data_IF_159575412797
#
_entry.id   IF_159575412797
#
_cell.length_a   1.000
_cell.length_b   1.000
_cell.length_c   1.000
_cell.angle_alpha   90.00
_cell.angle_beta   90.00
_cell.angle_gamma   90.00
#
_symmetry.space_group_name_H-M   'P 1'
#
loop_
_entity.id
_entity.type
_entity.pdbx_description
1 polymer ?
#
# COMPACT_ATOMS: atom_id res chain seq x y z
N UNK A 1 -16.42 -7.13 27.96
CA UNK A 1 -16.03 -8.03 29.07
C UNK A 1 -15.09 -8.47 28.66
N UNK A 2 -13.87 -8.67 29.61
CA UNK A 2 -12.56 -9.05 29.56
C UNK A 2 -12.09 -10.17 29.66
N UNK A 3 -11.74 -11.17 28.85
CA UNK A 3 -11.18 -12.21 29.16
C UNK A 3 -9.93 -12.31 30.36
N UNK A 4 -9.82 -13.36 31.10
CA UNK A 4 -8.54 -13.59 32.15
C UNK A 4 -8.20 -14.44 31.64
N UNK A 5 -6.73 -14.38 31.46
CA UNK A 5 -5.68 -15.34 31.19
C UNK A 5 -5.70 -15.82 32.53
N UNK A 6 -5.47 -17.29 33.02
CA UNK A 6 -5.09 -17.97 33.62
C UNK A 6 -3.94 -18.93 33.43
N UNK A 7 -3.03 -18.62 33.80
CA UNK A 7 -1.50 -19.30 33.72
C UNK A 7 -1.50 -20.51 35.03
N UNK A 8 -1.53 -21.98 34.86
CA UNK A 8 -1.47 -22.98 36.15
C UNK A 8 0.46 -23.43 35.94
N UNK A 9 0.17 -23.28 37.29
CA UNK A 9 1.82 -23.57 37.89
C UNK A 9 2.26 -25.06 37.01
N UNK A 10 1.62 -25.39 36.25
CA UNK A 10 1.92 -26.44 35.56
C UNK A 10 2.48 -26.10 34.11
N UNK A 11 2.53 -24.77 33.54
CA UNK A 11 3.26 -24.05 32.47
C UNK A 11 2.40 -24.58 31.02
N UNK A 12 0.85 -24.93 31.38
CA UNK A 12 -0.02 -25.14 30.21
C UNK A 12 -1.09 -23.44 30.53
N UNK A 13 -1.09 -23.30 29.26
CA UNK A 13 -2.23 -21.67 29.19
C UNK A 13 -3.36 -21.96 28.64
N UNK A 14 -4.53 -22.37 29.86
CA UNK A 14 -5.73 -22.50 29.14
C UNK A 14 -6.45 -21.23 28.99
N UNK A 15 -7.59 -20.60 28.01
CA UNK A 15 -8.19 -19.89 28.14
C UNK A 15 -9.40 -20.40 28.40
N UNK A 16 -9.69 -19.95 29.67
CA UNK A 16 -11.20 -20.25 30.23
C UNK A 16 -12.21 -19.06 29.26
N UNK A 17 -12.80 -19.50 28.66
CA UNK A 17 -13.93 -18.73 27.63
C UNK A 17 -15.42 -19.53 28.51
N UNK A 18 -16.11 -18.80 29.42
CA UNK A 18 -17.08 -19.20 29.63
C UNK A 18 -17.98 -19.91 28.70
N UNK A 19 -18.41 -21.06 28.64
CA UNK A 19 -19.21 -22.04 27.62
C UNK A 19 -20.75 -22.11 28.69
N UNK A 20 -21.50 -21.34 28.65
CA UNK A 20 -22.70 -21.59 29.02
C UNK A 20 -23.64 -21.94 27.70
N UNK A 21 -23.86 -23.35 27.63
CA UNK A 21 -24.86 -23.76 27.14
C UNK A 21 -26.15 -23.28 27.04
N UNK A 22 -26.03 -22.34 26.44
CA UNK A 22 -27.42 -22.66 25.80
C UNK A 22 -27.71 -22.89 24.48
N UNK A 23 -28.54 -23.73 24.48
CA UNK A 23 -29.38 -23.95 23.20
C UNK A 23 -28.60 -24.51 21.41
N UNK A 24 -28.10 -25.61 21.15
CA UNK A 24 -27.47 -25.82 20.15
C UNK A 24 -27.58 -25.08 18.77
N UNK A 25 -27.40 -23.82 18.82
CA UNK A 25 -26.98 -23.43 17.48
C UNK A 25 -25.21 -22.62 17.87
N UNK A 26 -24.49 -23.15 16.71
CA UNK A 26 -23.47 -23.18 16.73
C UNK A 26 -23.77 -21.57 15.81
N UNK A 27 -23.25 -20.79 16.42
CA UNK A 27 -23.36 -19.51 15.66
C UNK A 27 -22.22 -19.40 14.82
N UNK A 28 -22.68 -20.00 13.60
CA UNK A 28 -21.57 -19.62 12.50
C UNK A 28 -21.41 -17.97 12.55
N UNK A 29 -19.99 -18.11 13.01
CA UNK A 29 -19.70 -16.83 13.04
C UNK A 29 -19.25 -16.46 11.69
N UNK A 30 -20.01 -15.46 11.15
CA UNK A 30 -19.65 -15.05 9.45
C UNK A 30 -18.36 -14.82 9.61
N UNK A 31 -18.14 -15.32 8.27
CA UNK A 31 -16.40 -14.96 7.83
C UNK A 31 -16.28 -13.41 7.42
N UNK A 32 -17.01 -12.64 7.36
CA UNK A 32 -17.39 -11.42 6.92
C UNK A 32 -17.60 -10.29 8.26
N UNK A 33 -17.31 -9.18 8.05
CA UNK A 33 -16.98 -8.64 9.16
C UNK A 33 -17.99 -7.40 8.89
N UNK A 34 -19.27 -7.06 9.84
CA UNK A 34 -19.67 -6.12 9.47
C UNK A 34 -19.27 -5.21 9.31
N UNK A 35 -19.90 -3.06 8.45
CA UNK A 35 -19.44 -2.28 8.36
C UNK A 35 -19.12 -1.96 9.98
N UNK A 36 -19.95 -1.49 10.45
CA UNK A 36 -19.24 -0.86 11.93
C UNK A 36 -18.04 -1.37 12.54
N UNK A 37 -18.33 -2.66 12.63
CA UNK A 37 -16.99 -3.70 12.95
C UNK A 37 -15.50 -3.26 12.32
N UNK A 38 -15.50 -3.34 11.17
CA UNK A 38 -14.49 -2.56 9.96
C UNK A 38 -14.35 -1.58 10.37
N UNK A 39 -14.86 -0.46 10.78
CA UNK A 39 -14.84 0.84 10.89
C UNK A 39 -13.64 0.84 12.42
N UNK A 40 -14.19 -0.16 12.97
CA UNK A 40 -13.70 -0.31 14.72
C UNK A 40 -12.25 -0.87 14.62
N UNK A 41 -12.30 -1.72 13.94
CA UNK A 41 -10.79 -2.58 13.41
C UNK A 41 -9.75 -1.49 12.72
N UNK A 42 -10.04 -0.46 11.86
CA UNK A 42 -10.03 0.69 11.07
C UNK A 42 -8.93 1.16 11.72
N UNK A 43 -10.04 1.84 12.65
CA UNK A 43 -9.49 3.09 13.99
C UNK A 43 -8.63 2.45 14.79
N UNK A 44 -8.75 0.88 15.02
CA UNK A 44 -7.79 0.65 16.41
C UNK A 44 -6.11 0.35 15.62
N UNK A 45 -6.71 -0.64 14.59
CA UNK A 45 -4.99 -0.53 13.58
C UNK A 45 -4.37 0.72 13.68
N UNK A 46 -4.81 1.99 13.10
CA UNK A 46 -4.76 3.21 12.88
C UNK A 46 -3.46 3.88 14.12
N UNK A 47 -4.54 3.38 15.71
CA UNK A 47 -4.10 3.94 16.96
C UNK A 47 -2.44 3.05 17.10
N UNK A 48 -2.81 2.04 16.69
CA UNK A 48 -1.30 1.20 16.75
C UNK A 48 -0.48 1.63 16.26
N UNK A 49 -0.60 2.06 14.80
CA UNK A 49 0.23 2.60 13.66
C UNK A 49 0.76 4.07 14.34
N UNK A 50 0.03 4.55 14.38
CA UNK A 50 0.25 5.76 15.36
C UNK A 50 1.57 6.06 16.42
N UNK A 51 1.45 4.97 16.89
CA UNK A 51 2.44 5.08 18.32
C UNK A 51 3.85 3.88 18.13
N UNK A 52 4.20 3.71 16.87
CA UNK A 52 5.31 2.69 16.72
C UNK A 52 6.12 3.71 16.74
N UNK A 53 7.50 3.19 17.08
CA UNK A 53 8.61 3.50 17.07
C UNK A 53 9.08 3.80 15.95
N UNK A 54 9.88 4.58 15.62
CA UNK A 54 10.88 5.34 14.70
C UNK A 54 11.63 4.27 13.84
N UNK A 55 12.63 3.49 14.61
CA UNK A 55 12.95 2.36 13.90
C UNK A 55 11.83 1.39 13.36
N UNK A 56 10.86 1.12 13.76
CA UNK A 56 9.94 0.02 13.23
C UNK A 56 8.79 0.56 11.84
N UNK A 57 8.81 2.06 12.04
CA UNK A 57 8.38 3.14 11.03
C UNK A 57 9.08 2.69 9.83
N UNK A 58 10.47 3.01 9.78
CA UNK A 58 11.22 2.88 8.82
C UNK A 58 11.63 1.63 8.30
N UNK A 59 11.80 0.72 9.21
CA UNK A 59 11.81 -0.90 8.77
C UNK A 59 10.94 -1.53 8.03
N UNK A 60 9.56 -1.29 8.39
CA UNK A 60 8.54 -1.86 7.93
C UNK A 60 8.21 -1.13 6.92
N UNK A 61 8.22 -0.06 6.89
CA UNK A 61 8.14 0.88 5.36
C UNK A 61 9.08 0.25 4.65
N UNK A 62 10.43 0.54 4.49
CA UNK A 62 11.42 -0.42 3.75
C UNK A 62 11.34 -1.55 3.00
N UNK A 63 10.93 -2.61 4.39
CA UNK A 63 10.76 -4.12 3.75
C UNK A 63 9.38 -3.94 2.31
N UNK A 64 7.78 -2.48 3.00
CA UNK A 64 7.01 -2.30 2.04
C UNK A 64 7.05 -2.29 0.82
N UNK A 65 8.39 -0.99 0.52
CA UNK A 65 8.45 -0.31 -0.53
C UNK A 65 9.58 -1.00 -1.57
N UNK A 66 10.24 -2.05 -0.90
CA UNK A 66 10.59 -2.96 -1.56
C UNK A 66 9.79 -4.23 -2.28
N UNK A 67 8.86 -4.68 -1.52
CA UNK A 67 8.01 -5.84 -2.03
C UNK A 67 7.12 -4.90 -3.03
N UNK A 68 6.51 -3.50 -3.18
CA UNK A 68 5.87 -3.21 -3.71
C UNK A 68 6.77 -3.45 -5.21
N UNK A 69 8.06 -3.38 -5.01
CA UNK A 69 8.91 -2.66 -6.24
C UNK A 69 9.14 -4.19 -6.55
N UNK A 70 9.23 -5.67 -5.86
CA UNK A 70 9.30 -6.50 -6.46
C UNK A 70 7.98 -6.94 -7.10
N UNK A 71 6.85 -6.58 -6.49
CA UNK A 71 5.57 -6.98 -7.55
C UNK A 71 5.53 -6.47 -8.71
N UNK A 72 5.85 -4.89 -8.65
CA UNK A 72 6.40 -4.26 -10.22
C UNK A 72 6.90 -4.73 -10.87
N UNK A 73 7.85 -5.26 -10.52
CA UNK A 73 9.13 -5.93 -11.12
C UNK A 73 8.45 -7.12 -12.21
N UNK A 74 8.25 -7.95 -11.35
CA UNK A 74 6.93 -9.17 -12.08
C UNK A 74 6.16 -8.60 -13.09
N UNK A 75 5.56 -8.22 -12.89
CA UNK A 75 4.27 -7.33 -14.01
C UNK A 75 5.07 -6.54 -15.14
N UNK A 76 6.64 -6.54 -14.88
CA UNK A 76 6.83 -5.61 -16.15
C UNK A 76 7.70 -6.35 -16.66
N UNK A 77 8.08 -7.70 -16.23
CA UNK A 77 8.77 -9.16 -16.73
C UNK A 77 7.35 -9.86 -17.63
N UNK A 78 6.20 -9.59 -17.28
CA UNK A 78 5.21 -10.35 -17.88
C UNK A 78 4.91 -9.75 -19.35
N UNK A 79 4.99 -8.48 -19.27
CA UNK A 79 4.96 -7.48 -19.97
C UNK A 79 6.55 -7.45 -21.16
N UNK A 80 7.48 -7.37 -20.42
CA UNK A 80 8.71 -7.47 -21.41
C UNK A 80 8.63 -9.04 -22.14
N UNK A 81 7.90 -10.03 -21.48
CA UNK A 81 7.88 -11.27 -22.33
C UNK A 81 6.37 -10.94 -23.26
N UNK A 82 5.99 -10.13 -23.78
CA UNK A 82 4.89 -9.81 -24.61
C UNK A 82 3.64 -10.22 -24.32
N UNK A 83 3.44 -10.29 -23.26
CA UNK A 83 1.98 -10.68 -22.53
C UNK A 83 1.23 -8.98 -22.90
N UNK A 84 -0.02 -9.39 -22.52
CA UNK A 84 -1.17 -8.39 -22.39
C UNK A 84 -0.91 -7.56 -20.74
N UNK A 85 -0.80 -6.28 -20.84
CA UNK A 85 -0.76 -5.38 -19.86
C UNK A 85 -1.53 -5.77 -18.70
N UNK A 86 -2.94 -6.64 -19.05
CA UNK A 86 -3.69 -6.83 -18.04
C UNK A 86 -3.34 -8.30 -17.31
N UNK A 87 -2.16 -9.07 -17.59
CA UNK A 87 -1.59 -10.08 -17.11
C UNK A 87 -0.61 -9.61 -15.74
N UNK A 88 -0.06 -8.46 -16.12
CA UNK A 88 0.91 -7.56 -15.07
C UNK A 88 0.21 -7.23 -14.31
N UNK A 89 -1.27 -6.47 -14.62
CA UNK A 89 -2.20 -6.06 -13.14
C UNK A 89 -2.56 -6.65 -12.56
N UNK A 90 -2.96 -8.81 -13.19
CA UNK A 90 -3.81 -9.63 -12.39
C UNK A 90 -2.23 -10.23 -11.16
N UNK A 91 -1.51 -9.98 -11.92
CA UNK A 91 -0.35 -10.61 -10.63
C UNK A 91 0.41 -9.78 -9.89
N UNK A 92 0.23 -8.06 -9.96
CA UNK A 92 0.89 -7.05 -9.39
C UNK A 92 0.40 -7.33 -7.29
N UNK A 93 -1.19 -7.75 -7.36
CA UNK A 93 -1.46 -7.37 -6.14
C UNK A 93 -0.87 -8.34 -4.85
N UNK A 94 -0.24 -8.86 -5.23
CA UNK A 94 0.80 -9.83 -4.39
C UNK A 94 1.84 -9.35 -3.96
N UNK A 95 2.03 -8.63 -4.23
CA UNK A 95 2.91 -7.59 -3.35
C UNK A 95 2.19 -7.03 -2.25
N UNK A 96 1.03 -6.33 -2.81
CA UNK A 96 -0.08 -5.59 -1.70
C UNK A 96 -0.34 -6.77 -0.55
N UNK A 97 -0.62 -7.85 -0.87
CA UNK A 97 -0.96 -8.92 -0.23
C UNK A 97 0.07 -9.02 0.82
N UNK A 98 1.28 -9.65 0.30
CA UNK A 98 2.41 -9.89 1.33
C UNK A 98 2.32 -8.70 2.34
N UNK A 99 2.79 -7.11 1.80
CA UNK A 99 2.78 -6.23 2.97
C UNK A 99 1.84 -6.23 4.01
N UNK A 100 0.51 -6.37 3.73
CA UNK A 100 -0.65 -6.45 4.24
C UNK A 100 -0.49 -7.23 5.41
N UNK A 101 -0.48 -8.78 4.85
CA UNK A 101 -0.39 -9.66 5.98
C UNK A 101 0.79 -10.04 7.15
N UNK A 102 2.26 -9.13 6.56
CA UNK A 102 3.14 -9.27 6.67
C UNK A 102 3.12 -8.08 8.36
N UNK A 103 2.15 -7.05 8.22
CA UNK A 103 1.36 -5.96 9.46
C UNK A 103 2.58 -5.25 8.52
N UNK A 104 3.37 -4.95 7.00
CA UNK A 104 4.01 -3.79 6.87
C UNK A 104 3.53 -2.70 7.22
N UNK A 105 4.69 -1.47 6.86
CA UNK A 105 3.94 0.29 6.71
C UNK A 105 3.84 0.39 5.33
N UNK A 106 2.85 0.78 5.48
CA UNK A 106 2.65 1.74 3.64
C UNK A 106 2.12 2.69 3.87
N UNK A 107 2.65 3.98 3.26
CA UNK A 107 2.31 5.14 3.33
C UNK A 107 1.09 5.75 2.77
N UNK A 108 0.48 4.61 2.14
CA UNK A 108 -0.55 5.34 0.79
C UNK A 108 -1.67 4.38 1.41
N UNK A 109 -2.02 3.29 2.55
CA UNK A 109 -2.63 2.86 3.45
C UNK A 109 -2.91 3.86 4.45
N UNK A 110 -2.12 4.21 4.94
CA UNK A 110 -2.06 5.18 5.93
C UNK A 110 -2.69 6.60 5.75
N UNK A 111 -2.49 6.68 4.17
CA UNK A 111 -3.35 8.49 4.19
C UNK A 111 -4.60 8.02 4.06
N UNK A 112 -5.40 6.96 4.55
CA UNK A 112 -6.87 6.91 4.89
C UNK A 112 -6.85 6.32 6.48
N UNK A 113 -6.11 5.50 6.92
CA UNK A 113 -6.51 5.02 7.80
C UNK A 113 -5.96 6.33 9.67
N UNK A 114 -4.95 6.80 9.53
CA UNK A 114 -4.34 7.94 10.61
C UNK A 114 -5.73 8.95 10.36
N UNK A 115 -5.99 9.86 8.83
CA UNK A 115 -7.10 11.00 9.56
C UNK A 115 -8.30 10.04 10.07
N UNK A 116 -8.57 9.19 9.42
CA UNK A 116 -10.35 8.47 10.23
C UNK A 116 -10.17 8.46 11.60
N UNK A 117 -8.52 7.88 12.03
CA UNK A 117 -8.47 7.94 13.42
C UNK A 117 -8.33 9.38 14.22
N UNK A 118 -7.81 10.24 13.10
CA UNK A 118 -7.59 11.90 13.85
C UNK A 118 -9.36 12.58 13.85
N UNK A 119 -10.03 12.16 12.60
CA UNK A 119 -11.17 12.79 12.75
C UNK A 119 -12.39 12.17 14.34
N UNK A 120 -12.20 11.19 14.24
CA UNK A 120 -12.34 10.86 16.00
C UNK A 120 -11.57 10.65 16.94
N UNK A 121 -10.68 11.70 16.70
CA UNK A 121 -9.97 12.43 17.90
C UNK A 121 -9.09 11.27 18.95
N UNK A 122 -8.85 10.47 18.23
CA UNK A 122 -8.03 9.14 18.61
C UNK A 122 -6.59 9.23 18.27
N UNK A 123 -6.26 10.14 18.15
CA UNK A 123 -4.75 10.13 17.93
C UNK A 123 -4.21 11.78 17.24
N UNK A 124 -3.40 12.30 17.23
CA UNK A 124 -2.91 13.69 17.69
C UNK A 124 -2.58 13.78 15.83
N UNK A 125 -2.77 14.94 15.47
CA UNK A 125 -1.93 15.74 14.29
C UNK A 125 -0.79 15.08 13.89
N UNK A 126 0.05 15.78 14.93
CA UNK A 126 1.48 15.53 15.27
C UNK A 126 1.57 14.05 15.15
N UNK A 127 1.14 13.19 15.42
CA UNK A 127 0.94 11.54 15.54
C UNK A 127 0.92 11.12 13.43
N UNK A 128 0.08 11.44 13.36
CA UNK A 128 -0.32 11.24 11.50
C UNK A 128 0.79 12.22 11.05
N UNK A 129 1.20 13.21 10.99
CA UNK A 129 2.53 13.86 10.29
C UNK A 129 3.81 12.78 10.35
N UNK A 130 4.01 12.52 11.79
CA UNK A 130 5.03 11.67 12.26
C UNK A 130 4.98 10.45 11.94
N UNK A 131 4.01 9.89 11.59
CA UNK A 131 3.56 8.35 11.06
C UNK A 131 3.94 8.76 9.49
N UNK A 132 3.26 9.57 8.48
CA UNK A 132 3.41 9.53 7.29
C UNK A 132 4.75 10.13 6.96
N UNK A 133 5.46 11.24 7.79
CA UNK A 133 6.99 11.41 7.40
C UNK A 133 7.90 9.69 7.10
N UNK A 134 8.13 9.19 8.76
CA UNK A 134 8.81 7.85 8.84
C UNK A 134 8.67 7.10 8.13
N UNK A 135 7.45 6.52 7.87
CA UNK A 135 7.09 5.44 6.97
C UNK A 135 7.05 5.73 5.34
N UNK A 136 6.75 6.97 4.85
CA UNK A 136 6.90 7.56 3.40
C UNK A 136 8.15 7.23 3.32
N UNK A 137 9.38 7.90 4.09
CA UNK A 137 10.90 7.46 3.91
C UNK A 137 10.93 6.45 4.30
N UNK A 138 10.42 5.55 5.12
CA UNK A 138 10.87 3.98 4.94
C UNK A 138 10.51 3.52 3.66
N UNK A 139 9.51 3.89 2.95
CA UNK A 139 8.87 3.45 1.62
C UNK A 139 9.62 3.32 0.40
N UNK A 140 10.42 4.77 0.56
CA UNK A 140 11.37 5.78 -0.19
C UNK A 140 13.09 4.51 -0.05
N UNK A 141 13.35 4.71 0.79
CA UNK A 141 14.37 3.55 0.91
C UNK A 141 14.47 2.17 0.45
N UNK A 142 13.30 1.90 0.32
CA UNK A 142 12.71 0.14 0.51
C UNK A 142 13.06 -0.02 -1.30
N UNK A 143 11.99 1.02 -2.06
CA UNK A 143 12.02 1.23 -3.34
C UNK A 143 12.80 1.17 -4.10
N UNK A 144 13.85 2.36 -3.56
CA UNK A 144 15.17 2.76 -4.25
C UNK A 144 15.83 2.03 -4.16
N UNK A 145 16.26 1.27 -3.12
CA UNK A 145 17.31 0.50 -2.98
C UNK A 145 17.14 -0.83 -3.35
N UNK A 146 15.29 -1.52 -3.41
CA UNK A 146 15.52 -2.80 -4.27
C UNK A 146 15.46 -2.19 -5.81
N UNK A 147 15.03 -1.26 -6.13
CA UNK A 147 15.46 -0.92 -7.96
C UNK A 147 17.07 -0.85 -7.89
N UNK A 148 18.10 -0.21 -7.08
CA UNK A 148 19.52 -0.36 -7.55
C UNK A 148 19.86 -1.97 -7.66
N UNK A 149 18.97 -2.75 -6.29
CA UNK A 149 19.48 -4.46 -6.50
C UNK A 149 18.67 -5.08 -7.71
N UNK A 150 17.82 -4.63 -7.87
CA UNK A 150 17.20 -5.31 -9.71
C UNK A 150 17.37 -4.57 -10.74
N UNK A 151 18.00 -3.65 -10.73
CA UNK A 151 18.88 -3.28 -11.99
C UNK A 151 20.31 -3.65 -11.92
N UNK A 152 21.01 -3.51 -10.43
CA UNK A 152 22.09 -4.34 -10.79
C UNK A 152 22.41 -6.14 -11.00
N UNK A 153 21.03 -6.04 -10.65
CA UNK A 153 21.21 -8.22 -11.06
C UNK A 153 20.30 -8.32 -12.00
N UNK A 154 19.88 -7.20 -13.12
CA UNK A 154 19.64 -7.30 -15.04
C UNK A 154 20.50 -6.74 -15.49
N UNK A 155 21.55 -5.87 -14.98
CA UNK A 155 22.79 -5.29 -15.77
C UNK A 155 24.01 -6.40 -15.51
N UNK A 156 24.09 -7.41 -14.89
CA UNK A 156 25.32 -7.82 -14.39
C UNK A 156 26.31 -6.90 -13.30
N UNK A 157 25.94 -5.67 -12.69
CA UNK A 157 26.15 -4.85 -11.97
C UNK A 157 26.57 -3.96 -13.07
N UNK A 158 26.09 -3.48 -13.84
CA UNK A 158 25.91 -2.81 -14.85
C UNK A 158 27.44 -2.75 -16.29
N UNK A 159 27.50 -4.14 -16.23
CA UNK A 159 28.47 -5.13 -17.07
C UNK A 159 27.98 -5.39 -18.61
N UNK A 160 26.30 -4.79 -18.77
CA UNK A 160 25.55 -5.37 -19.98
C UNK A 160 24.24 -4.79 -19.88
N UNK A 161 23.75 -4.45 -20.94
CA UNK A 161 22.49 -3.66 -21.10
C UNK A 161 21.22 -4.44 -20.24
N UNK A 162 20.37 -3.94 -19.54
CA UNK A 162 19.27 -4.73 -18.98
C UNK A 162 18.13 -5.18 -20.27
N UNK A 163 18.18 -5.44 -21.38
CA UNK A 163 17.70 -6.17 -22.23
C UNK A 163 15.85 -5.64 -22.41
N UNK A 164 15.74 -6.61 -22.81
CA UNK A 164 13.89 -6.00 -22.96
C UNK A 164 12.88 -5.85 -21.97
N UNK A 165 13.38 -6.18 -20.90
CA UNK A 165 12.97 -5.68 -19.22
C UNK A 165 13.62 -3.95 -18.87
N UNK A 166 14.83 -3.66 -19.26
CA UNK A 166 15.68 -2.26 -19.10
C UNK A 166 14.73 -1.48 -20.00
N UNK A 167 14.33 -1.83 -21.38
CA UNK A 167 13.52 -0.81 -22.28
C UNK A 167 12.31 -0.58 -21.50
N UNK A 168 11.47 -1.64 -21.06
CA UNK A 168 9.89 -1.38 -20.46
C UNK A 168 9.97 -0.12 -19.30
N UNK A 169 11.55 -0.32 -18.10
CA UNK A 169 11.52 0.58 -17.46
C UNK A 169 11.60 1.62 -18.01
N UNK A 170 12.35 1.97 -18.65
CA UNK A 170 12.84 3.09 -19.38
C UNK A 170 11.80 3.68 -20.19
N UNK A 171 10.55 3.06 -21.21
CA UNK A 171 9.62 3.34 -20.98
C UNK A 171 8.25 3.83 -19.83
N UNK A 172 8.21 2.66 -19.53
CA UNK A 172 7.81 3.11 -18.15
C UNK A 172 7.56 4.28 -17.16
N UNK A 173 9.30 4.47 -16.84
CA UNK A 173 9.58 5.95 -16.45
C UNK A 173 9.45 7.69 -16.86
N UNK A 174 9.73 6.91 -18.27
CA UNK A 174 9.57 8.18 -19.25
C UNK A 174 8.06 8.72 -19.17
N UNK A 175 7.24 7.55 -19.07
CA UNK A 175 5.79 8.21 -19.87
C UNK A 175 5.07 9.08 -18.16
N UNK A 176 5.81 8.44 -17.14
CA UNK A 176 5.04 9.13 -15.77
C UNK A 176 5.74 10.24 -15.73
N UNK A 177 6.84 10.50 -16.15
CA UNK A 177 7.36 11.63 -15.87
C UNK A 177 7.54 12.80 -16.91
N UNK A 178 8.09 12.53 -18.61
CA UNK A 178 8.76 13.23 -19.39
C UNK A 178 7.22 13.58 -19.91
N UNK A 179 5.76 13.12 -20.21
CA UNK A 179 4.74 13.17 -20.70
C UNK A 179 4.16 13.64 -19.96
N UNK A 180 4.15 14.07 -18.59
CA UNK A 180 3.74 14.90 -17.81
C UNK A 180 4.20 16.57 -17.75
N UNK A 181 5.58 16.66 -17.71
CA UNK A 181 6.28 17.38 -18.18
C UNK A 181 5.91 18.09 -19.49
N UNK A 182 6.17 17.39 -20.54
CA UNK A 182 5.67 18.18 -21.52
C UNK A 182 4.40 18.91 -21.50
N UNK A 183 3.55 18.18 -21.13
CA UNK A 183 1.74 18.57 -21.14
C UNK A 183 1.91 19.78 -20.26
N UNK A 184 2.85 20.01 -19.24
CA UNK A 184 2.82 20.96 -18.28
C UNK A 184 1.55 20.76 -17.14
N UNK A 185 0.76 21.74 -17.61
CA UNK A 185 -0.01 21.93 -15.93
C UNK A 185 -1.52 21.15 -15.91
N UNK A 186 -1.40 21.00 -17.00
CA UNK A 186 -2.16 19.81 -17.48
C UNK A 186 -2.18 18.13 -17.35
N UNK A 187 -0.30 18.08 -17.76
CA UNK A 187 -0.04 16.96 -17.51
C UNK A 187 0.55 16.85 -15.75
N UNK A 188 0.65 17.84 -15.40
CA UNK A 188 0.56 17.66 -13.43
C UNK A 188 -0.87 17.81 -12.95
N UNK A 189 -1.34 17.77 -13.01
CA UNK A 189 -3.19 18.17 -12.95
C UNK A 189 -3.68 16.33 -12.98
N UNK A 190 -3.30 15.94 -14.30
CA UNK A 190 -3.27 14.53 -14.77
C UNK A 190 -2.51 13.62 -13.34
N UNK A 191 -1.35 13.97 -13.56
CA UNK A 191 -0.88 12.78 -12.12
C UNK A 191 -1.38 12.86 -10.92
N UNK A 192 -1.93 14.04 -10.51
CA UNK A 192 -2.39 14.18 -9.85
C UNK A 192 -3.87 13.76 -9.34
N UNK A 193 -4.76 13.36 -10.44
CA UNK A 193 -5.84 12.75 -10.47
C UNK A 193 -6.05 11.11 -10.26
N UNK A 194 -4.49 11.55 -11.32
CA UNK A 194 -4.40 9.92 -11.38
C UNK A 194 -4.44 9.35 -9.90
N UNK A 195 -2.70 9.85 -9.30
CA UNK A 195 -3.36 10.21 -8.11
C UNK A 195 -4.23 9.81 -7.02
N UNK A 196 -4.84 10.51 -6.70
CA UNK A 196 -6.54 10.37 -6.40
C UNK A 196 -7.49 9.26 -6.68
N UNK A 197 -7.53 8.69 -7.99
CA UNK A 197 -8.27 7.85 -7.98
C UNK A 197 -7.45 6.24 -7.85
N UNK A 198 -6.17 6.53 -7.72
CA UNK A 198 -4.97 5.49 -7.69
C UNK A 198 -5.39 5.06 -5.86
N UNK A 199 -5.50 5.89 -5.54
CA UNK A 199 -5.16 5.89 -3.87
C UNK A 199 -6.62 5.46 -3.01
N UNK A 200 -7.49 5.73 -3.70
CA UNK A 200 -9.37 5.53 -3.47
C UNK A 200 -9.05 4.10 -3.44
N UNK A 201 -8.65 3.29 -4.73
CA UNK A 201 -8.99 1.93 -4.97
C UNK A 201 -8.00 1.34 -3.78
N UNK A 202 -6.64 2.02 -3.72
CA UNK A 202 -5.12 1.13 -2.90
C UNK A 202 -6.30 1.22 -1.46
N UNK A 203 -6.82 2.08 -0.93
CA UNK A 203 -7.76 2.20 0.56
C UNK A 203 -8.59 1.57 0.82
N UNK A 204 -9.54 1.23 -0.27
CA UNK A 204 -10.71 0.29 -0.25
C UNK A 204 -9.70 -1.09 -0.08
N UNK A 205 -8.73 -1.52 -0.54
CA UNK A 205 -8.21 -2.45 -0.84
C UNK A 205 -7.72 -3.06 0.93
N UNK A 206 -7.01 -1.86 1.11
CA UNK A 206 -6.62 -1.31 2.41
C UNK A 206 -7.71 -1.42 3.41
N UNK A 207 -8.82 -1.35 3.48
CA UNK A 207 -10.34 -1.61 3.97
C UNK A 207 -10.71 -3.13 4.03
N UNK A 208 -10.82 -3.69 3.07
CA UNK A 208 -11.64 -4.95 3.02
C UNK A 208 -10.21 -5.57 3.31
N UNK A 209 -9.32 -5.49 3.63
CA UNK A 209 -8.38 -6.25 4.10
C UNK A 209 -8.63 -6.41 6.05
N UNK A 210 -9.90 -6.16 6.50
CA UNK A 210 -10.77 -5.76 7.96
C UNK A 210 -11.80 -6.91 7.49
N UNK A 211 -12.26 -7.07 6.49
CA UNK A 211 -13.88 -7.48 6.12
C UNK A 211 -13.28 -8.88 6.73
N UNK A 212 -13.07 -9.76 5.98
CA UNK A 212 -12.67 -11.55 6.33
C UNK A 212 -11.60 -11.42 7.25
N UNK A 213 -12.28 -12.63 8.20
CA UNK A 213 -11.61 -13.35 9.44
C UNK A 213 -10.40 -14.74 8.60
N UNK A 214 -10.70 -14.65 7.57
CA UNK A 214 -9.63 -15.75 6.92
C UNK A 214 -8.44 -14.76 6.05
N UNK A 215 -7.67 -15.73 5.83
CA UNK A 215 -6.20 -15.73 5.48
C UNK A 215 -6.75 -15.19 3.53
N UNK A 216 -7.43 -16.42 3.03
CA UNK A 216 -7.92 -16.21 1.70
C UNK A 216 -8.80 -15.20 1.16
N UNK A 217 -9.51 -15.22 2.53
CA UNK A 217 -10.86 -13.75 2.43
C UNK A 217 -10.01 -12.38 2.00
N UNK A 218 -9.38 -12.39 3.21
CA UNK A 218 -8.87 -11.00 3.00
C UNK A 218 -7.57 -11.00 1.68
N UNK A 219 -7.06 -12.01 0.57
CA UNK A 219 -5.86 -11.92 0.03
C UNK A 219 -7.04 -11.56 -0.98
N UNK A 220 -8.30 -12.45 -1.52
CA UNK A 220 -9.12 -11.98 -2.42
C UNK A 220 -9.81 -10.75 -2.34
N UNK A 221 -10.27 -9.80 -1.44
CA UNK A 221 -10.70 -8.97 -1.00
C UNK A 221 -9.83 -7.69 -1.13
N UNK A 222 -8.16 -7.88 -1.45
CA UNK A 222 -7.46 -6.77 -1.50
C UNK A 222 -7.03 -7.16 -3.05
N UNK A 223 -7.20 -8.21 -3.53
CA UNK A 223 -6.68 -8.33 -4.71
C UNK A 223 -7.40 -7.24 -6.20
N UNK A 224 -8.77 -7.17 -5.75
CA UNK A 224 -9.54 -7.22 -6.85
C UNK A 224 -9.29 -5.57 -7.21
N UNK A 225 -9.27 -4.13 -6.06
CA UNK A 225 -9.03 -3.10 -6.07
C UNK A 225 -7.57 -2.90 -6.65
N UNK A 226 -6.46 -3.87 -5.84
CA UNK A 226 -5.04 -3.63 -6.67
C UNK A 226 -4.86 -3.92 -7.54
N UNK A 227 -5.52 -4.83 -8.39
CA UNK A 227 -5.81 -5.23 -9.80
C UNK A 227 -6.16 -4.37 -10.74
N UNK A 228 -7.16 -3.46 -10.25
CA UNK A 228 -8.25 -2.21 -10.98
C UNK A 228 -7.09 -0.89 -11.28
N UNK A 229 -6.55 -0.35 -9.98
CA UNK A 229 -5.66 0.60 -10.28
C UNK A 229 -4.56 0.24 -10.93
N UNK A 230 -3.50 -0.55 -11.04
CA UNK A 230 -2.81 -0.98 -11.74
C UNK A 230 -3.00 -1.17 -12.98
N UNK A 231 -4.03 -1.98 -13.30
CA UNK A 231 -4.41 -2.06 -14.59
C UNK A 231 -5.16 -0.82 -15.59
N UNK A 232 -5.21 0.22 -14.68
CA UNK A 232 -5.91 1.41 -15.10
C UNK A 232 -4.78 2.64 -15.08
N UNK A 233 -3.26 2.21 -14.72
CA UNK A 233 -2.16 2.93 -14.83
C UNK A 233 -2.20 4.08 -14.25
N UNK A 234 -3.14 3.78 -12.97
CA UNK A 234 -3.10 5.26 -12.44
C UNK A 234 -1.79 5.41 -11.24
N UNK A 235 -1.73 6.52 -10.62
CA UNK A 235 -0.54 6.60 -10.00
C UNK A 235 -0.44 6.36 -8.95
N UNK A 236 0.45 5.64 -8.39
CA UNK A 236 0.69 5.08 -6.94
C UNK A 236 2.10 5.53 -5.94
N UNK A 237 2.11 6.59 -5.62
CA UNK A 237 3.78 7.44 -4.95
C UNK A 237 5.21 6.28 -4.80
N UNK A 238 4.37 5.74 -4.11
CA UNK A 238 5.23 4.39 -3.56
C UNK A 238 5.52 3.22 -4.89
N UNK A 239 5.02 3.03 -5.71
CA UNK A 239 5.09 2.31 -7.17
C UNK A 239 5.91 3.10 -7.97
N UNK A 240 5.62 4.54 -7.97
CA UNK A 240 6.75 5.29 -8.91
C UNK A 240 8.27 5.71 -7.76
N UNK A 241 8.46 5.29 -7.06
CA UNK A 241 9.66 5.13 -6.16
C UNK A 241 10.69 4.09 -6.63
N UNK A 242 9.54 3.22 -6.89
CA UNK A 242 10.45 2.05 -7.76
C UNK A 242 10.62 2.22 -9.16
N UNK A 243 9.50 2.69 -10.04
CA UNK A 243 9.43 2.62 -11.53
C UNK A 243 10.40 3.88 -11.95
N UNK A 244 10.79 4.86 -11.09
CA UNK A 244 11.45 6.56 -12.12
C UNK A 244 12.83 5.92 -12.10
N UNK A 245 13.29 5.70 -10.23
CA UNK A 245 14.55 5.14 -10.23
C UNK A 245 15.00 3.64 -11.21
N UNK A 246 14.35 3.01 -11.27
CA UNK A 246 14.80 1.87 -11.82
C UNK A 246 14.91 2.31 -13.56
N UNK A 247 14.10 2.86 -14.36
CA UNK A 247 14.16 3.69 -15.50
C UNK A 247 15.44 4.55 -15.37
N UNK A 248 15.51 5.70 -14.75
CA UNK A 248 17.05 6.37 -14.65
C UNK A 248 18.22 5.08 -14.56
N UNK A 249 18.27 4.52 -13.92
CA UNK A 249 19.13 3.52 -13.54
C UNK A 249 19.40 2.91 -15.19
N UNK A 250 18.92 2.62 -15.45
CA UNK A 250 18.32 1.67 -17.12
C UNK A 250 18.29 2.53 -18.39
N UNK A 251 18.92 3.99 -18.05
CA UNK A 251 19.10 4.92 -18.64
C UNK A 251 17.91 5.87 -19.80
N UNK A 252 17.02 5.88 -18.17
CA UNK A 252 16.39 6.80 -18.79
C UNK A 252 16.60 8.41 -18.95
N UNK A 253 16.36 8.97 -19.62
CA UNK A 253 16.94 11.15 -19.64
C UNK A 253 15.87 11.83 -18.58
N UNK A 254 16.10 11.14 -17.91
CA UNK A 254 14.93 11.81 -16.45
C UNK A 254 15.78 12.05 -15.45
N UNK A 255 15.61 13.57 -14.86
CA UNK A 255 16.27 14.37 -13.95
C UNK A 255 15.94 13.79 -12.88
N UNK A 256 16.23 14.13 -11.41
CA UNK A 256 15.54 14.21 -10.42
C UNK A 256 14.47 15.06 -10.42
N UNK A 257 15.37 16.66 -10.45
CA UNK A 257 13.85 17.71 -10.09
C UNK A 257 12.99 17.62 -11.22
N UNK A 258 12.68 16.84 -12.51
CA UNK A 258 11.34 16.35 -13.14
C UNK A 258 11.19 15.12 -12.93
N UNK A 259 11.83 14.05 -12.09
CA UNK A 259 10.86 13.01 -11.25
C UNK A 259 9.84 13.59 -10.28
N UNK A 260 10.77 14.70 -9.38
CA UNK A 260 9.77 14.51 -8.08
C UNK A 260 8.61 16.06 -8.27
N UNK A 261 8.62 17.22 -9.11
CA UNK A 261 8.41 17.79 -9.53
C UNK A 261 6.70 17.77 -10.68
N UNK A 262 7.12 16.63 -11.38
CA UNK A 262 6.20 15.98 -12.70
C UNK A 262 5.37 14.88 -12.46
N UNK A 263 5.90 14.12 -11.62
CA UNK A 263 5.13 12.58 -10.90
C UNK A 263 5.20 12.82 -9.41
N UNK A 264 6.61 13.20 -8.58
CA UNK A 264 6.12 12.29 -7.46
C UNK A 264 5.83 13.39 -6.54
N UNK A 265 5.18 14.26 -6.64
CA UNK A 265 4.95 15.61 -5.35
C UNK A 265 3.22 15.30 -6.14
N UNK A 266 2.86 15.57 -7.59
CA UNK A 266 1.38 15.29 -7.76
C UNK A 266 0.93 13.62 -7.35
N UNK A 267 1.25 13.35 -7.87
CA UNK A 267 0.94 11.47 -7.21
C UNK A 267 1.12 11.19 -5.58
N UNK A 268 1.88 12.07 -5.14
CA UNK A 268 1.66 12.20 -3.94
C UNK A 268 0.65 12.81 -3.45
N UNK A 269 0.10 13.95 -3.38
CA UNK A 269 -0.77 14.81 -2.83
C UNK A 269 -2.13 14.16 -3.14
N UNK A 270 -1.92 13.47 -4.63
CA UNK A 270 -3.51 12.76 -4.80
C UNK A 270 -3.49 11.91 -4.39
N UNK A 271 -2.73 10.46 -3.60
CA UNK A 271 -2.55 9.66 -3.04
C UNK A 271 -3.26 10.24 -1.61
N UNK A 272 -3.39 10.92 -1.34
CA UNK A 272 -3.20 11.78 0.10
C UNK A 272 -4.85 12.05 0.26
N UNK A 273 -5.18 12.84 -1.00
CA UNK A 273 -6.43 13.10 -1.63
C UNK A 273 -7.23 11.90 -1.13
N UNK A 274 -6.85 11.04 -2.30
CA UNK A 274 -7.63 9.89 -2.41
C UNK A 274 -8.16 9.10 -0.97
N UNK A 275 -6.94 8.96 -0.32
CA UNK A 275 -6.64 7.91 0.77
C UNK A 275 -8.10 8.27 1.72
N UNK A 276 -7.80 9.63 2.21
CA UNK A 276 -8.52 10.88 2.92
C UNK A 276 -9.60 10.84 2.93
N UNK A 277 -10.33 11.68 1.58
CA UNK A 277 -11.43 12.24 1.37
C UNK A 277 -12.07 11.08 0.64
N UNK A 278 -12.30 9.72 0.39
CA UNK A 278 -12.82 9.02 -0.49
C UNK A 278 -12.89 7.38 0.22
N UNK A 279 -11.69 7.23 1.05
CA UNK A 279 -11.96 5.75 2.05
C UNK A 279 -12.18 6.39 3.25
N UNK A 280 -11.19 7.15 3.71
CA UNK A 280 -11.18 7.04 4.75
C UNK A 280 -12.18 7.53 6.17
N UNK A 281 -12.43 8.92 5.69
CA UNK A 281 -13.62 9.88 6.06
C UNK A 281 -14.66 9.48 6.15
N UNK A 282 -15.42 9.35 4.73
CA UNK A 282 -16.49 8.72 4.36
C UNK A 282 -16.81 6.99 5.55
N UNK A 283 -16.08 6.59 4.84
CA UNK A 283 -15.96 5.05 6.07
C UNK A 283 -16.51 5.45 7.55
N UNK A 284 -15.53 6.32 7.82
CA UNK A 284 -16.41 6.56 9.43
C UNK A 284 -16.92 7.42 9.79
N UNK A 285 -17.65 8.43 8.59
CA UNK A 285 -18.73 9.07 8.77
C UNK A 285 -20.17 8.35 8.56
N UNK A 286 -19.99 7.30 7.95
CA UNK A 286 -21.26 6.70 7.51
C UNK A 286 -21.32 5.30 8.28
N UNK A 287 -20.55 4.97 8.95
CA UNK A 287 -20.58 3.52 9.30
C UNK A 287 -19.69 3.57 11.19
N UNK A 288 -18.69 4.86 11.12
CA UNK A 288 -18.67 4.94 13.10
C UNK A 288 -19.78 5.19 13.87
N UNK A 289 -19.64 4.39 14.64
CA UNK A 289 -20.35 4.26 16.05
C UNK A 289 -20.55 6.32 16.62
N UNK A 290 -21.75 6.78 16.25
CA UNK A 290 -21.82 8.16 16.80
C UNK A 290 -20.85 9.10 18.32
#
# INVERSE_FOLDING_TARGET
MRGRIVVRGDGKVTMRGMAERQDGQVEERSESVPPPVLVALMLEAAEKKAHLPIAALLARGAASGALLGAATLLAMTAWAQGLPRLVGAVVFPVGFCMLVLLGLELATGNFALLPAARYRRRITAAAVVRNWGWVYLGNCLGSIGFAVLAVASLTGWWSHEAGPLGEQLRQLAASKALLYRESGWLGWSTALTKGVLANWLVTVGTALAFVSRSTSGKIAAMWLPIMTFFGLGYEHSIVNLFVIPAGMLTGAPIGVGTWLIWNQVPSTLGNVIGGALFTGLPLVWTHGER
#
